data_IF_668996362086
#
_entry.id   IF_668996362086
#
_cell.length_a   1.000
_cell.length_b   1.000
_cell.length_c   1.000
_cell.angle_alpha   90.00
_cell.angle_beta   90.00
_cell.angle_gamma   90.00
#
_symmetry.space_group_name_H-M   'P 1'
#
loop_
_entity.id
_entity.type
_entity.pdbx_description
1 polymer ?
#
# COMPACT_ATOMS: atom_id res chain seq x y z
N UNK A 1 3.06 -15.78 -33.36
CA UNK A 1 2.54 -14.50 -33.86
C UNK A 1 3.32 -12.95 -32.48
N UNK A 2 2.97 -11.73 -33.44
CA UNK A 2 3.60 -11.08 -33.05
C UNK A 2 4.35 -10.75 -31.15
N UNK A 3 3.00 -10.84 -30.80
CA UNK A 3 2.42 -10.48 -29.84
C UNK A 3 3.41 -11.83 -28.41
N UNK A 4 3.49 -12.80 -28.67
CA UNK A 4 4.06 -14.15 -28.57
C UNK A 4 5.70 -13.68 -29.13
N UNK A 5 6.15 -13.14 -29.47
CA UNK A 5 7.88 -12.76 -30.02
C UNK A 5 8.37 -11.71 -28.95
N UNK A 6 7.07 -11.07 -28.54
CA UNK A 6 7.32 -9.42 -28.09
C UNK A 6 7.50 -9.75 -26.35
N UNK A 7 6.55 -10.81 -25.63
CA UNK A 7 6.24 -11.16 -24.58
C UNK A 7 7.75 -12.40 -24.44
N UNK A 8 7.93 -12.81 -24.91
CA UNK A 8 9.14 -13.41 -24.76
C UNK A 8 10.76 -12.87 -24.73
N UNK A 9 11.04 -11.84 -25.63
CA UNK A 9 11.60 -11.36 -25.44
C UNK A 9 12.26 -10.46 -24.12
N UNK A 10 10.95 -9.67 -23.64
CA UNK A 10 10.58 -9.41 -22.37
C UNK A 10 11.49 -10.30 -21.30
N UNK A 11 10.61 -11.51 -20.99
CA UNK A 11 10.83 -12.66 -20.53
C UNK A 11 12.30 -12.94 -20.47
N UNK A 12 12.57 -12.81 -21.51
CA UNK A 12 14.27 -13.29 -21.66
C UNK A 12 15.24 -11.96 -20.92
N UNK A 13 14.91 -10.52 -21.50
CA UNK A 13 15.59 -9.53 -21.04
C UNK A 13 15.26 -9.30 -19.21
N UNK A 14 14.17 -10.08 -18.98
CA UNK A 14 13.92 -9.86 -17.34
C UNK A 14 14.87 -10.89 -16.62
N UNK A 15 15.08 -12.21 -17.33
CA UNK A 15 15.80 -13.09 -16.52
C UNK A 15 17.30 -12.94 -16.87
N UNK A 16 17.60 -11.73 -17.76
CA UNK A 16 19.28 -12.35 -18.09
C UNK A 16 19.90 -10.81 -17.11
N UNK A 17 18.44 -9.90 -16.43
CA UNK A 17 18.47 -8.83 -15.30
C UNK A 17 18.64 -9.39 -14.43
N UNK A 18 18.21 -10.94 -13.58
CA UNK A 18 18.23 -11.22 -12.91
C UNK A 18 19.51 -12.13 -12.79
N UNK A 19 19.89 -12.74 -13.56
CA UNK A 19 21.03 -13.31 -13.74
C UNK A 19 22.36 -12.58 -13.26
N UNK A 20 21.97 -11.05 -14.18
CA UNK A 20 23.58 -9.99 -13.70
C UNK A 20 23.43 -9.64 -12.29
N UNK A 21 22.52 -9.34 -11.34
CA UNK A 21 21.88 -8.87 -10.26
C UNK A 21 22.45 -10.32 -9.64
N UNK A 22 22.29 -11.44 -9.66
CA UNK A 22 22.57 -13.05 -9.06
C UNK A 22 24.23 -12.73 -9.05
N UNK A 23 24.76 -11.91 -10.00
CA UNK A 23 25.96 -12.38 -9.56
C UNK A 23 26.70 -11.01 -8.73
N UNK A 24 25.74 -10.48 -8.60
CA UNK A 24 26.32 -9.09 -7.34
C UNK A 24 25.46 -9.62 -6.53
N UNK A 25 24.41 -10.64 -5.83
CA UNK A 25 23.63 -10.54 -5.16
C UNK A 25 23.51 -12.05 -4.58
N UNK A 26 24.36 -13.04 -5.26
CA UNK A 26 24.37 -14.50 -4.79
C UNK A 26 23.25 -15.13 -5.37
N UNK A 27 23.68 -16.66 -5.19
CA UNK A 27 22.44 -17.32 -6.46
C UNK A 27 21.44 -17.48 -5.06
N UNK A 28 21.55 -17.34 -4.59
CA UNK A 28 20.07 -18.16 -3.56
C UNK A 28 18.85 -16.32 -3.61
N UNK A 29 19.53 -15.06 -3.79
CA UNK A 29 18.80 -14.25 -4.52
C UNK A 29 18.37 -14.81 -5.75
N UNK A 30 19.42 -14.61 -6.67
CA UNK A 30 18.93 -15.12 -8.40
C UNK A 30 17.78 -16.44 -8.29
N UNK A 31 17.82 -17.40 -7.52
CA UNK A 31 16.64 -18.42 -7.39
C UNK A 31 15.05 -18.08 -6.96
N UNK A 32 15.59 -17.45 -5.88
CA UNK A 32 14.13 -17.06 -5.32
C UNK A 32 13.69 -16.03 -6.49
N UNK A 33 14.30 -14.94 -7.04
CA UNK A 33 13.75 -13.82 -7.75
C UNK A 33 13.05 -14.61 -9.17
N UNK A 34 13.93 -15.74 -9.45
CA UNK A 34 13.65 -16.31 -10.82
C UNK A 34 12.25 -17.28 -10.62
N UNK A 35 12.44 -17.72 -9.38
CA UNK A 35 11.26 -18.72 -9.18
C UNK A 35 9.68 -17.63 -9.34
N UNK A 36 9.57 -16.30 -8.76
CA UNK A 36 8.42 -15.33 -8.85
C UNK A 36 8.45 -14.87 -10.37
N UNK A 37 9.84 -14.79 -10.79
CA UNK A 37 9.27 -14.13 -12.27
C UNK A 37 9.47 -15.39 -13.50
N UNK A 38 9.31 -16.02 -12.96
CA UNK A 38 8.94 -17.48 -13.92
C UNK A 38 7.45 -17.93 -13.66
N UNK A 39 7.00 -17.63 -12.38
CA UNK A 39 5.75 -17.54 -11.96
C UNK A 39 5.09 -16.29 -12.72
N UNK A 40 5.44 -14.97 -12.55
CA UNK A 40 4.67 -14.25 -13.55
C UNK A 40 4.70 -14.06 -15.02
N UNK A 41 5.88 -14.95 -15.26
CA UNK A 41 5.59 -15.24 -16.74
C UNK A 41 4.64 -16.42 -17.53
N UNK A 42 4.70 -17.33 -16.49
CA UNK A 42 3.61 -18.58 -16.60
C UNK A 42 2.56 -17.61 -16.78
N UNK A 43 2.09 -16.91 -15.55
CA UNK A 43 0.78 -16.22 -15.52
C UNK A 43 0.41 -15.53 -16.11
N UNK A 44 1.30 -14.37 -17.13
CA UNK A 44 1.28 -13.80 -18.29
C UNK A 44 0.95 -14.60 -19.42
N UNK A 45 1.79 -15.67 -19.85
CA UNK A 45 1.31 -16.57 -20.90
C UNK A 45 0.25 -17.18 -21.06
N UNK A 46 -0.07 -17.69 -20.53
CA UNK A 46 -1.44 -17.89 -19.74
C UNK A 46 -2.37 -17.31 -20.14
N UNK A 47 -2.17 -15.95 -19.45
CA UNK A 47 -3.62 -14.59 -20.00
C UNK A 47 -3.10 -13.80 -21.31
N UNK A 48 -2.33 -14.11 -22.29
CA UNK A 48 -1.66 -13.56 -23.04
C UNK A 48 -3.36 -13.22 -24.63
N UNK A 49 -4.24 -14.19 -24.52
CA UNK A 49 -5.28 -14.21 -25.00
C UNK A 49 -6.33 -13.57 -24.46
N UNK A 50 -6.03 -12.55 -23.18
CA UNK A 50 -6.82 -11.47 -22.88
C UNK A 50 -6.45 -10.13 -23.15
N UNK A 51 -5.55 -9.93 -24.02
CA UNK A 51 -4.70 -8.69 -24.30
C UNK A 51 -5.95 -8.08 -25.51
N UNK A 52 -6.89 -7.95 -24.93
CA UNK A 52 -7.89 -7.14 -25.40
C UNK A 52 -8.94 -6.61 -24.47
N UNK A 53 -9.54 -5.61 -25.10
CA UNK A 53 -10.28 -4.60 -23.92
C UNK A 53 -11.18 -4.73 -24.09
N UNK A 54 -11.97 -6.01 -24.49
CA UNK A 54 -13.24 -6.69 -24.00
C UNK A 54 -13.35 -8.39 -24.61
N UNK A 55 -14.27 -9.20 -24.12
CA UNK A 55 -14.32 -10.39 -24.46
C UNK A 55 -14.61 -10.69 -25.76
N UNK A 56 -15.15 -9.53 -26.63
CA UNK A 56 -15.64 -9.78 -28.33
C UNK A 56 -14.89 -9.14 -28.75
N UNK A 57 -13.66 -7.96 -28.34
CA UNK A 57 -12.99 -7.23 -29.19
C UNK A 57 -11.83 -7.86 -29.83
N UNK A 58 -11.46 -7.38 -31.23
CA UNK A 58 -9.82 -7.97 -31.59
C UNK A 58 -9.03 -7.82 -30.73
N UNK A 59 -7.66 -8.91 -30.81
CA UNK A 59 -6.78 -9.34 -29.93
C UNK A 59 -5.48 -7.68 -30.70
N UNK A 60 -4.95 -7.23 -29.44
CA UNK A 60 -4.04 -6.13 -30.05
C UNK A 60 -2.83 -7.10 -30.15
N UNK A 61 -2.44 -6.03 -31.15
CA UNK A 61 -0.88 -6.16 -31.99
C UNK A 61 0.41 -6.64 -31.13
N UNK A 62 0.20 -5.46 -30.36
CA UNK A 62 1.29 -5.20 -29.07
C UNK A 62 0.79 -5.66 -27.85
N UNK A 63 1.38 -5.47 -27.00
CA UNK A 63 1.30 -5.56 -25.73
C UNK A 63 0.84 -4.25 -25.17
N UNK A 64 1.62 -3.02 -25.79
CA UNK A 64 1.50 -1.98 -25.24
C UNK A 64 2.36 -1.33 -24.28
N UNK A 65 1.83 -0.06 -23.83
CA UNK A 65 3.09 0.52 -22.84
C UNK A 65 2.57 0.50 -21.48
N UNK A 66 0.88 0.19 -21.03
CA UNK A 66 0.86 0.07 -19.85
C UNK A 66 1.03 -1.48 -19.40
N UNK A 67 0.99 -2.31 -20.08
CA UNK A 67 1.26 -3.81 -19.92
C UNK A 67 2.66 -4.35 -19.92
N UNK A 68 3.51 -3.32 -20.56
CA UNK A 68 4.78 -3.38 -20.71
C UNK A 68 5.66 -2.91 -19.46
N UNK A 69 4.77 -1.62 -18.84
CA UNK A 69 4.93 -1.21 -17.64
C UNK A 69 4.03 -1.91 -16.10
N UNK A 70 3.70 -2.88 -16.56
CA UNK A 70 2.68 -3.71 -15.53
C UNK A 70 3.78 -4.65 -15.38
N UNK A 71 4.73 -5.52 -16.56
CA UNK A 71 5.36 -6.39 -16.51
C UNK A 71 6.64 -6.05 -15.75
N UNK A 72 7.41 -4.39 -16.36
CA UNK A 72 8.37 -4.11 -15.30
C UNK A 72 8.35 -3.83 -13.75
N UNK A 73 6.77 -3.46 -13.52
CA UNK A 73 6.81 -3.78 -12.55
C UNK A 73 6.85 -5.00 -11.25
N UNK A 74 6.27 -5.74 -12.31
CA UNK A 74 5.97 -7.51 -11.52
C UNK A 74 7.21 -8.00 -11.49
N UNK A 75 8.65 -7.90 -12.61
CA UNK A 75 9.80 -7.64 -12.43
C UNK A 75 10.55 -7.25 -11.32
N UNK A 76 10.13 -5.98 -10.99
CA UNK A 76 10.80 -5.51 -9.60
C UNK A 76 10.17 -6.36 -8.47
N UNK A 77 9.17 -6.46 -8.48
CA UNK A 77 8.37 -7.36 -7.35
C UNK A 77 9.51 -8.47 -7.14
N UNK A 78 9.79 -9.63 -8.60
CA UNK A 78 10.39 -10.28 -8.09
C UNK A 78 11.45 -10.71 -7.73
N UNK A 79 12.29 -8.82 -8.09
CA UNK A 79 13.87 -8.82 -7.89
C UNK A 79 13.95 -8.55 -6.55
N UNK A 80 12.76 -8.29 -5.35
CA UNK A 80 12.49 -7.79 -4.48
C UNK A 80 11.97 -8.99 -3.07
N UNK A 81 11.95 -10.03 -4.33
CA UNK A 81 11.56 -11.57 -3.88
C UNK A 81 12.81 -12.41 -3.40
N UNK A 82 13.62 -12.08 -3.93
CA UNK A 82 15.19 -12.64 -4.29
C UNK A 82 15.66 -12.31 -3.05
N UNK A 83 15.43 -10.93 -1.70
CA UNK A 83 16.05 -10.85 -0.29
C UNK A 83 15.14 -11.82 0.68
N UNK A 84 14.16 -12.73 0.30
CA UNK A 84 13.12 -13.63 1.08
C UNK A 84 14.65 -14.55 1.69
N UNK A 85 14.05 -14.93 2.93
CA UNK A 85 14.53 -15.62 3.85
C UNK A 85 16.42 -15.82 3.79
N UNK A 86 16.68 -14.47 3.19
CA UNK A 86 18.54 -13.72 3.78
C UNK A 86 18.31 -12.80 4.66
N UNK A 87 19.55 -12.91 5.08
CA UNK A 87 19.89 -11.18 5.83
C UNK A 87 19.59 -10.16 5.21
N UNK A 88 19.48 -8.86 5.99
CA UNK A 88 19.08 -7.67 5.00
C UNK A 88 20.68 -7.33 4.81
N UNK A 89 20.78 -7.08 3.73
CA UNK A 89 21.89 -6.63 2.93
C UNK A 89 22.71 -5.39 3.20
N UNK A 90 23.70 -5.86 3.56
CA UNK A 90 24.86 -4.91 4.45
C UNK A 90 25.60 -3.90 3.53
N UNK A 91 25.79 -2.70 3.85
CA UNK A 91 26.08 -1.49 2.98
C UNK A 91 25.28 -0.40 2.85
N UNK A 92 26.37 0.92 2.48
CA UNK A 92 25.55 2.03 2.61
C UNK A 92 24.62 2.32 1.41
N UNK A 93 24.71 1.21 0.19
CA UNK A 93 23.92 1.29 -1.55
C UNK A 93 23.16 0.15 -1.16
N UNK A 94 23.24 -1.09 -0.53
CA UNK A 94 22.62 -2.58 -0.57
C UNK A 94 21.39 -2.30 0.47
N UNK A 95 21.41 -2.08 1.63
CA UNK A 95 20.76 -1.79 2.33
C UNK A 95 19.26 -1.51 1.70
N UNK A 96 19.55 -0.28 1.10
CA UNK A 96 18.51 0.57 0.33
C UNK A 96 17.81 -0.24 -0.43
N UNK A 97 18.23 -1.26 -1.26
CA UNK A 97 17.93 -1.71 -2.52
C UNK A 97 16.47 -3.01 -2.45
N UNK A 98 16.27 -3.43 -1.98
CA UNK A 98 14.61 -3.84 -1.03
C UNK A 98 13.53 -2.71 -1.38
N UNK A 99 14.16 -1.89 0.25
CA UNK A 99 13.10 -0.55 -0.24
C UNK A 99 12.94 -0.23 -1.66
N UNK A 100 13.88 0.43 -2.21
CA UNK A 100 13.63 0.87 -3.73
C UNK A 100 13.34 0.53 -4.83
N UNK A 101 13.35 -0.96 -4.50
CA UNK A 101 12.80 -2.05 -5.48
C UNK A 101 11.33 -1.85 -5.04
N UNK A 102 11.12 -1.99 -3.92
CA UNK A 102 9.65 -2.35 -3.82
C UNK A 102 8.90 -0.84 -4.06
N UNK A 103 9.33 0.50 -4.01
CA UNK A 103 9.19 1.76 -3.81
C UNK A 103 9.08 2.21 -5.46
N UNK A 104 9.85 1.59 -6.25
CA UNK A 104 9.78 1.79 -7.82
C UNK A 104 8.51 1.14 -8.30
N UNK A 105 7.96 -0.13 -7.77
CA UNK A 105 7.00 -1.31 -7.76
C UNK A 105 6.11 -0.81 -7.59
N UNK A 106 5.68 0.15 -6.57
CA UNK A 106 4.51 0.38 -6.00
C UNK A 106 4.44 1.96 -6.64
N UNK A 107 5.19 2.79 -7.27
CA UNK A 107 5.17 4.15 -8.19
C UNK A 107 4.72 3.50 -9.40
N UNK A 108 5.04 2.32 -9.80
CA UNK A 108 4.39 2.15 -11.47
C UNK A 108 3.33 1.39 -11.54
N UNK A 109 2.84 1.34 -10.63
CA UNK A 109 1.25 1.09 -10.46
C UNK A 109 0.51 2.46 -10.92
N UNK A 110 1.18 3.22 -10.27
CA UNK A 110 -0.15 4.27 -10.27
C UNK A 110 0.38 4.91 -12.42
N UNK A 111 1.59 4.86 -12.27
CA UNK A 111 1.87 5.27 -13.88
C UNK A 111 1.73 4.22 -15.10
N UNK A 112 1.14 3.20 -14.82
CA UNK A 112 0.55 1.91 -15.76
C UNK A 112 -0.73 2.53 -16.08
N UNK A 113 -1.32 2.51 -14.94
CA UNK A 113 -2.66 2.77 -15.12
C UNK A 113 -2.77 3.99 -15.65
N UNK A 114 -2.28 5.21 -15.37
CA UNK A 114 -2.40 6.80 -15.52
C UNK A 114 -2.04 6.27 -17.11
N UNK A 115 -0.86 5.17 -18.06
CA UNK A 115 -0.50 5.36 -19.39
C UNK A 115 -2.03 4.52 -19.98
N UNK A 116 -2.24 3.37 -19.59
CA UNK A 116 -3.58 2.70 -19.86
C UNK A 116 -4.62 3.86 -20.46
N UNK A 117 -5.31 4.55 -20.10
CA UNK A 117 -6.25 5.59 -19.89
C UNK A 117 -5.71 6.76 -20.68
N UNK A 118 -4.70 6.86 -20.25
CA UNK A 118 -4.44 8.18 -21.73
C UNK A 118 -3.83 7.90 -22.90
N UNK A 119 -3.53 6.53 -23.28
CA UNK A 119 -3.11 5.41 -24.53
C UNK A 119 -4.54 5.20 -25.01
N UNK A 120 -5.39 5.12 -24.20
CA UNK A 120 -6.63 4.32 -24.80
C UNK A 120 -6.66 2.82 -24.99
N UNK A 121 -5.08 2.52 -24.66
CA UNK A 121 -4.65 0.85 -24.74
C UNK A 121 -5.35 -0.01 -23.37
N UNK A 122 -6.65 0.06 -22.52
CA UNK A 122 -7.34 -1.16 -21.28
C UNK A 122 -6.59 -2.33 -22.05
N UNK A 123 -6.44 -3.23 -21.01
CA UNK A 123 -6.83 -4.89 -21.88
C UNK A 123 -7.27 -5.43 -20.65
N UNK A 124 -7.90 -6.63 -20.74
CA UNK A 124 -8.46 -7.12 -19.90
C UNK A 124 -6.89 -8.22 -19.23
N UNK A 125 -5.93 -8.72 -19.92
CA UNK A 125 -4.54 -8.80 -19.48
C UNK A 125 -3.76 -8.14 -18.01
N UNK A 126 -4.37 -6.43 -18.51
CA UNK A 126 -3.71 -5.91 -18.25
C UNK A 126 -4.38 -5.49 -16.49
N UNK A 127 -5.54 -5.71 -16.31
CA UNK A 127 -6.40 -5.58 -14.92
C UNK A 127 -5.78 -6.76 -14.44
N UNK A 128 -6.25 -8.25 -15.10
CA UNK A 128 -6.20 -9.09 -14.30
C UNK A 128 -4.22 -9.37 -13.97
N UNK A 129 -3.16 -9.08 -14.61
CA UNK A 129 -1.70 -9.20 -14.42
C UNK A 129 -1.80 -8.17 -12.65
N UNK A 130 -2.61 -6.96 -13.00
CA UNK A 130 -2.26 -5.80 -11.82
C UNK A 130 -2.54 -6.11 -11.13
N UNK A 131 -3.98 -7.23 -10.80
CA UNK A 131 -4.54 -7.73 -9.28
C UNK A 131 -3.51 -8.73 -8.99
N UNK A 132 -2.99 -9.61 -9.98
CA UNK A 132 -1.63 -10.52 -9.67
C UNK A 132 -0.42 -9.78 -8.80
N UNK A 133 0.16 -9.32 -9.48
CA UNK A 133 1.45 -8.74 -8.96
C UNK A 133 1.24 -7.23 -7.72
N UNK A 134 -0.20 -7.06 -7.52
CA UNK A 134 0.04 -6.35 -6.36
C UNK A 134 -0.29 -7.44 -5.06
N UNK A 135 -1.31 -8.65 -5.43
CA UNK A 135 -0.92 -9.56 -4.16
C UNK A 135 0.59 -10.07 -4.40
N UNK A 136 0.62 -10.73 -5.03
CA UNK A 136 2.02 -10.86 -4.71
C UNK A 136 2.90 -10.34 -4.10
N UNK A 137 3.00 -8.87 -4.72
CA UNK A 137 3.78 -7.70 -4.13
C UNK A 137 3.64 -7.37 -2.57
N UNK A 138 2.52 -7.37 -2.15
CA UNK A 138 1.83 -7.27 -0.56
C UNK A 138 2.66 -8.65 -0.27
N UNK A 139 2.56 -9.46 -0.34
CA UNK A 139 2.26 -10.56 0.53
C UNK A 139 4.32 -10.68 0.51
N UNK A 140 5.23 -10.33 -0.50
CA UNK A 140 6.38 -10.51 -0.64
C UNK A 140 6.76 -9.35 0.53
N UNK A 141 6.61 -8.50 0.25
CA UNK A 141 6.67 -7.25 1.10
C UNK A 141 6.68 -7.53 2.27
N UNK A 142 5.59 -7.79 2.61
CA UNK A 142 5.12 -8.04 4.04
C UNK A 142 5.56 -9.30 4.74
N UNK A 143 6.20 -10.54 3.97
CA UNK A 143 7.07 -11.48 4.26
C UNK A 143 8.21 -10.94 4.73
N UNK A 144 8.83 -10.12 3.80
CA UNK A 144 10.30 -9.51 4.03
C UNK A 144 10.35 -8.60 4.80
N UNK A 145 9.57 -7.50 5.11
CA UNK A 145 9.46 -6.57 6.32
C UNK A 145 9.41 -7.34 7.44
N UNK A 146 8.45 -8.41 7.59
CA UNK A 146 8.44 -9.71 8.83
C UNK A 146 9.82 -10.09 9.05
N UNK A 147 10.52 -10.64 7.91
CA UNK A 147 12.03 -11.36 8.27
C UNK A 147 13.44 -10.32 8.45
N UNK A 148 12.68 -9.00 8.32
CA UNK A 148 13.67 -8.27 8.61
C UNK A 148 13.78 -7.90 10.37
N UNK A 149 12.60 -7.59 10.53
CA UNK A 149 11.71 -7.53 12.20
C UNK A 149 11.32 -6.37 12.15
N UNK A 150 11.20 -5.90 10.95
CA UNK A 150 10.11 -4.36 10.93
C UNK A 150 8.81 -4.13 11.12
N UNK A 151 8.09 -5.69 11.23
CA UNK A 151 6.92 -5.82 11.40
C UNK A 151 6.99 -7.16 12.09
N UNK A 152 5.49 -7.04 12.95
CA UNK A 152 5.00 -7.34 14.05
C UNK A 152 4.62 -8.86 13.14
N UNK A 153 4.47 -10.64 13.15
CA UNK A 153 4.29 -11.68 12.61
C UNK A 153 2.66 -11.51 12.13
N UNK A 154 1.49 -10.91 12.87
CA UNK A 154 -0.01 -10.38 12.42
C UNK A 154 0.17 -10.07 11.43
N UNK A 155 1.45 -8.82 10.91
CA UNK A 155 0.68 -8.22 9.80
C UNK A 155 1.16 -9.10 8.45
N UNK A 156 1.44 -10.25 8.30
CA UNK A 156 1.62 -11.32 7.84
C UNK A 156 -0.23 -12.05 7.11
N UNK A 157 -0.94 -11.65 8.18
CA UNK A 157 -2.40 -11.60 7.88
C UNK A 157 -3.00 -10.78 6.93
N UNK A 158 -2.53 -9.97 6.87
CA UNK A 158 -3.32 -8.56 6.03
C UNK A 158 -2.56 -8.98 4.63
N UNK A 159 -1.09 -9.46 4.51
CA UNK A 159 -0.22 -9.95 3.46
C UNK A 159 -0.91 -10.60 2.56
N UNK A 160 -1.38 -12.06 3.46
CA UNK A 160 -2.23 -12.81 2.97
C UNK A 160 -3.92 -12.49 3.17
N UNK A 161 -4.18 -11.73 2.85
CA UNK A 161 -5.44 -11.71 2.87
C UNK A 161 -6.43 -11.71 2.20
N UNK A 162 -5.66 -11.34 0.59
CA UNK A 162 -6.25 -11.38 -1.00
C UNK A 162 -6.63 -13.28 -0.73
N UNK A 163 -5.51 -13.42 -0.87
CA UNK A 163 -5.03 -15.12 -0.96
C UNK A 163 -6.05 -15.82 0.14
N UNK A 164 -6.36 -15.80 1.28
CA UNK A 164 -7.58 -16.22 1.84
C UNK A 164 -9.24 -15.77 1.32
N UNK A 165 -9.12 -14.73 1.36
CA UNK A 165 -10.64 -14.37 0.76
C UNK A 165 -10.67 -15.20 -0.26
N UNK A 166 -10.31 -15.09 -1.67
CA UNK A 166 -9.93 -15.96 -2.83
C UNK A 166 -10.49 -17.57 -2.84
N UNK A 167 -9.66 -18.03 -1.38
CA UNK A 167 -9.28 -19.41 -0.88
C UNK A 167 -10.73 -19.62 -0.28
N UNK A 168 -11.50 -18.85 0.17
CA UNK A 168 -12.88 -18.74 0.98
C UNK A 168 -13.56 -18.85 -0.16
N UNK A 169 -13.67 -18.11 -1.31
CA UNK A 169 -14.95 -17.67 -2.30
C UNK A 169 -14.47 -19.37 -3.17
N UNK A 170 -13.37 -20.01 -3.32
CA UNK A 170 -13.05 -21.27 -3.91
C UNK A 170 -13.77 -22.17 -3.37
N UNK A 171 -13.80 -22.22 -1.76
CA UNK A 171 -14.21 -23.06 -0.99
C UNK A 171 -15.74 -23.53 -1.00
N UNK A 172 -16.54 -21.97 -0.83
CA UNK A 172 -17.72 -21.60 -1.16
C UNK A 172 -18.58 -22.40 -2.25
N UNK A 173 -17.64 -21.98 -3.49
CA UNK A 173 -18.51 -22.58 -4.80
C UNK A 173 -18.12 -23.91 -5.21
N UNK A 174 -16.46 -24.80 -4.25
CA UNK A 174 -16.73 -26.01 -4.15
C UNK A 174 -18.05 -26.67 -3.86
N UNK A 175 -18.70 -25.94 -2.64
CA UNK A 175 -19.79 -26.69 -1.71
C UNK A 175 -21.40 -26.14 -2.48
N UNK A 176 -21.32 -25.10 -3.61
CA UNK A 176 -22.43 -24.98 -4.06
C UNK A 176 -23.44 -23.42 -3.12
N UNK A 177 -22.33 -23.25 -2.09
CA UNK A 177 -22.82 -22.01 -1.74
C UNK A 177 -23.13 -20.88 -2.21
N UNK A 178 -23.65 -19.84 -2.28
CA UNK A 178 -24.12 -18.90 -2.61
C UNK A 178 -22.81 -18.02 -2.77
N UNK A 179 -22.41 -17.35 -3.41
CA UNK A 179 -21.39 -16.02 -3.56
C UNK A 179 -22.14 -14.61 -3.74
N UNK A 180 -21.92 -13.91 -2.90
CA UNK A 180 -22.42 -12.19 -3.43
C UNK A 180 -21.89 -11.42 -3.95
N UNK A 181 -22.00 -10.65 -4.93
CA UNK A 181 -21.00 -9.74 -5.38
C UNK A 181 -20.40 -8.67 -4.98
N UNK A 182 -19.42 -8.34 -4.18
CA UNK A 182 -19.03 -7.40 -3.73
C UNK A 182 -19.28 -5.77 -4.12
N UNK A 183 -19.94 -5.11 -3.28
CA UNK A 183 -20.09 -3.45 -4.16
C UNK A 183 -18.68 -2.86 -4.63
N UNK A 184 -18.85 -2.19 -5.81
CA UNK A 184 -17.64 -1.14 -6.10
C UNK A 184 -17.28 -0.33 -4.92
N UNK A 185 -16.04 -0.24 -4.74
CA UNK A 185 -15.01 -0.04 -2.87
C UNK A 185 -14.12 0.80 -3.67
N UNK A 186 -14.33 2.66 -3.99
CA UNK A 186 -13.68 3.11 -3.94
C UNK A 186 -12.51 3.34 -2.57
N UNK A 187 -12.81 3.38 -1.86
CA UNK A 187 -11.77 3.22 -0.71
C UNK A 187 -10.72 2.16 -0.71
N UNK A 188 -11.43 0.99 -1.26
CA UNK A 188 -10.04 -0.40 -1.18
C UNK A 188 -8.82 -0.01 -1.71
N UNK A 189 -8.93 0.74 -2.89
CA UNK A 189 -7.63 0.88 -3.55
C UNK A 189 -6.42 1.96 -2.97
N UNK A 190 -7.31 2.93 -2.38
CA UNK A 190 -6.29 3.68 -1.45
C UNK A 190 -5.77 3.43 -0.69
N UNK A 191 -6.64 2.49 0.11
CA UNK A 191 -5.82 1.85 1.28
C UNK A 191 -5.19 1.00 1.00
N UNK A 192 -5.14 0.07 -0.51
CA UNK A 192 -3.85 -0.92 -0.68
C UNK A 192 -3.22 0.38 -1.15
N UNK A 193 -2.94 1.34 -1.64
CA UNK A 193 -1.94 2.38 -2.18
C UNK A 193 -1.20 3.13 -0.88
N UNK A 194 -2.00 3.04 0.34
CA UNK A 194 -1.32 3.43 1.59
C UNK A 194 -0.34 2.44 2.25
N UNK A 195 -0.60 1.10 1.87
CA UNK A 195 -0.38 -0.13 2.70
C UNK A 195 1.05 -0.51 1.50
N UNK A 196 0.94 -0.07 0.38
CA UNK A 196 2.15 -0.30 -0.26
C UNK A 196 3.33 0.53 -0.31
N UNK A 197 2.65 1.82 0.35
CA UNK A 197 3.65 3.22 0.72
C UNK A 197 4.17 2.91 2.22
N UNK A 198 3.47 2.37 2.50
CA UNK A 198 4.14 1.73 4.63
C UNK A 198 5.17 0.92 4.55
N UNK A 199 5.10 -0.45 3.15
CA UNK A 199 5.94 -1.37 3.42
C UNK A 199 6.70 -0.80 2.44
N UNK A 200 6.74 0.16 1.46
CA UNK A 200 8.13 0.64 0.82
C UNK A 200 8.72 1.59 1.85
N UNK A 201 8.36 2.28 2.88
CA UNK A 201 9.05 2.89 3.61
C UNK A 201 9.65 1.91 4.85
N UNK A 202 8.75 1.20 5.06
CA UNK A 202 9.60 0.38 6.29
C UNK A 202 10.57 -0.84 5.81
N UNK A 203 10.66 -0.74 4.70
CA UNK A 203 12.35 -1.46 4.25
C UNK A 203 13.61 -0.57 3.39
N UNK A 204 13.39 0.40 3.97
CA UNK A 204 14.30 1.53 4.45
C UNK A 204 15.20 1.28 5.52
N UNK A 205 16.30 1.38 5.82
CA UNK A 205 17.29 1.17 6.35
C UNK A 205 17.18 1.89 7.82
N UNK A 206 16.72 3.46 7.54
CA UNK A 206 16.63 4.48 8.44
C UNK A 206 15.32 4.19 9.32
N UNK A 207 14.31 3.71 8.79
CA UNK A 207 13.14 3.18 10.02
C UNK A 207 13.22 1.91 10.56
N UNK A 208 13.45 2.23 11.80
CA UNK A 208 13.64 0.66 12.88
C UNK A 208 12.46 0.98 13.96
N UNK A 209 12.10 -0.36 14.46
CA UNK A 209 11.00 -0.48 15.10
C UNK A 209 11.82 0.21 16.73
N UNK A 210 10.57 0.82 17.20
CA UNK A 210 9.22 0.38 17.30
C UNK A 210 8.27 1.03 16.38
N UNK A 211 8.30 2.14 15.69
CA UNK A 211 7.51 2.59 14.65
C UNK A 211 7.49 2.09 13.52
N UNK A 212 7.84 0.85 12.69
CA UNK A 212 7.79 -0.10 12.01
C UNK A 212 7.06 -0.55 12.73
N UNK A 213 6.94 -1.68 13.56
CA UNK A 213 6.10 -2.39 14.22
C UNK A 213 4.32 -1.69 14.33
N UNK A 214 4.80 -0.30 15.11
CA UNK A 214 3.20 0.47 15.53
C UNK A 214 2.69 0.74 14.03
N UNK A 215 3.56 1.31 12.99
CA UNK A 215 2.80 1.84 11.91
C UNK A 215 2.15 0.26 11.14
N UNK A 216 2.89 -1.01 11.49
CA UNK A 216 1.99 -2.32 11.00
C UNK A 216 0.94 -2.66 11.24
N UNK A 217 0.56 -2.54 13.17
CA UNK A 217 -0.63 -2.43 13.54
C UNK A 217 -1.39 -1.36 12.73
N UNK A 218 -0.79 0.23 12.72
CA UNK A 218 -2.10 1.20 13.11
C UNK A 218 -2.54 1.13 11.26
N UNK A 219 -1.27 0.60 10.38
CA UNK A 219 -2.37 0.45 9.09
C UNK A 219 -2.79 -1.00 8.78
N UNK A 220 -2.59 -2.01 9.42
CA UNK A 220 -3.11 -3.23 9.08
C UNK A 220 -4.58 -3.72 9.71
N UNK A 221 -4.86 -2.91 10.71
CA UNK A 221 -5.87 -3.24 12.21
C UNK A 221 -7.45 -2.50 10.66
N UNK A 222 -7.30 -1.10 10.30
CA UNK A 222 -8.35 -0.96 9.48
C UNK A 222 -8.58 -1.57 8.25
N UNK A 223 -7.58 -2.21 7.44
CA UNK A 223 -7.41 -2.98 6.48
C UNK A 223 -7.79 -4.52 6.70
N UNK A 224 -8.00 -5.15 7.37
CA UNK A 224 -8.32 -6.39 7.92
C UNK A 224 -9.53 -6.34 8.59
N UNK A 225 -10.49 -5.75 9.26
CA UNK A 225 -11.36 -5.64 9.69
C UNK A 225 -12.39 -4.96 8.23
N UNK A 226 -11.92 -4.19 7.17
CA UNK A 226 -12.18 -4.17 5.94
C UNK A 226 -12.66 -5.58 5.26
N UNK A 227 -11.49 -6.17 5.04
CA UNK A 227 -11.71 -7.60 4.25
C UNK A 227 -12.44 -8.39 5.09
N UNK A 228 -12.89 -8.50 6.71
CA UNK A 228 -13.76 -9.43 6.91
C UNK A 228 -14.83 -8.39 7.02
N UNK A 229 -15.38 -7.60 7.19
CA UNK A 229 -16.66 -7.41 6.42
C UNK A 229 -16.70 -7.46 5.19
N UNK A 230 -15.87 -7.65 3.69
CA UNK A 230 -16.01 -7.99 2.59
C UNK A 230 -16.68 -8.92 2.64
N UNK A 231 -15.45 -10.54 3.77
CA UNK A 231 -16.26 -11.69 3.90
C UNK A 231 -17.77 -12.16 4.14
N UNK A 232 -18.11 -10.98 5.43
CA UNK A 232 -19.40 -10.96 5.93
C UNK A 232 -20.42 -10.58 4.58
N UNK A 233 -20.29 -10.13 4.12
CA UNK A 233 -21.31 -9.69 2.84
C UNK A 233 -20.73 -10.91 1.78
N UNK A 234 -19.96 -11.07 0.70
CA UNK A 234 -19.95 -12.55 0.22
C UNK A 234 -20.54 -13.69 0.75
N UNK A 235 -20.07 -14.12 2.00
CA UNK A 235 -20.79 -15.01 2.37
C UNK A 235 -22.88 -15.23 2.78
N UNK A 236 -22.93 -13.96 2.55
CA UNK A 236 -24.77 -13.57 2.76
C UNK A 236 -24.96 -13.70 4.21
N UNK A 237 -23.85 -13.40 5.00
CA UNK A 237 -24.41 -13.18 6.32
C UNK A 237 -24.66 -11.51 6.44
N UNK A 238 -24.18 -10.38 5.95
CA UNK A 238 -24.79 -9.35 5.93
C UNK A 238 -25.37 -8.96 4.01
N UNK A 239 -26.73 -8.84 4.40
CA UNK A 239 -27.37 -8.64 2.76
C UNK A 239 -27.75 -6.81 2.91
N UNK A 240 -26.58 -6.56 2.12
CA UNK A 240 -26.59 -5.15 1.80
C UNK A 240 -27.89 -4.39 0.77
N UNK A 241 -28.96 -5.25 0.04
CA UNK A 241 -29.36 -5.42 -0.50
C UNK A 241 -31.14 -5.11 0.33
N UNK A 242 -30.86 -5.57 1.66
CA UNK A 242 -32.01 -5.07 2.94
C UNK A 242 -31.65 -4.04 3.36
N UNK A 243 -32.81 -3.12 2.89
CA UNK A 243 -33.11 -1.63 3.38
C UNK A 243 -32.81 -1.53 4.88
N UNK A 244 -33.28 -2.30 6.08
CA UNK A 244 -32.64 -2.08 7.13
C UNK A 244 -31.26 -2.22 7.74
N UNK A 245 -30.06 -3.26 6.96
CA UNK A 245 -29.27 -3.51 6.73
C UNK A 245 -28.17 -2.27 6.16
N UNK A 246 -28.61 -1.82 4.56
CA UNK A 246 -28.12 -0.84 4.67
C UNK A 246 -28.00 0.85 5.02
N UNK A 247 -29.48 0.97 5.70
CA UNK A 247 -29.84 2.06 6.69
C UNK A 247 -29.00 2.13 7.74
N UNK A 248 -28.43 0.75 8.45
CA UNK A 248 -27.43 0.87 9.46
C UNK A 248 -26.09 1.17 8.93
N UNK A 249 -25.35 0.63 7.74
CA UNK A 249 -24.15 1.09 7.42
C UNK A 249 -24.13 2.58 6.61
N UNK A 250 -24.96 3.22 6.26
CA UNK A 250 -25.19 4.51 5.93
C UNK A 250 -25.33 5.13 7.37
N UNK A 251 -25.73 5.02 8.51
CA UNK A 251 -25.84 5.67 9.83
C UNK A 251 -24.37 5.45 10.46
N UNK A 252 -24.03 4.29 10.04
CA UNK A 252 -22.12 3.98 10.60
C UNK A 252 -21.10 5.17 9.88
N UNK A 253 -21.75 5.06 8.73
CA UNK A 253 -20.68 6.16 7.80
C UNK A 253 -20.90 7.16 7.98
N UNK A 254 -22.20 8.15 8.29
CA UNK A 254 -22.69 9.00 8.95
C UNK A 254 -22.10 9.65 9.94
N UNK A 255 -22.20 8.52 10.86
CA UNK A 255 -21.66 8.49 12.26
C UNK A 255 -19.79 8.60 12.57
N UNK A 256 -19.36 7.97 11.27
CA UNK A 256 -18.12 7.57 11.14
C UNK A 256 -17.65 9.26 10.79
N UNK A 257 -17.97 9.54 9.93
CA UNK A 257 -17.76 10.79 8.67
C UNK A 257 -18.30 12.11 10.42
N UNK A 258 -19.29 11.89 10.73
CA UNK A 258 -19.90 13.23 11.63
C UNK A 258 -19.03 13.12 13.05
N UNK A 259 -19.10 12.17 13.43
CA UNK A 259 -18.23 12.35 15.21
C UNK A 259 -16.71 11.30 14.88
N UNK A 260 -17.01 10.55 14.46
CA UNK A 260 -15.36 9.88 14.86
C UNK A 260 -14.33 10.48 14.07
N UNK A 261 -14.24 10.41 12.99
CA UNK A 261 -12.93 11.64 12.17
C UNK A 261 -12.64 12.53 13.05
N UNK A 262 -13.96 13.60 13.14
CA UNK A 262 -13.56 14.76 13.86
C UNK A 262 -13.14 14.34 15.64
N UNK A 263 -13.43 13.67 16.27
CA UNK A 263 -13.05 13.31 17.62
C UNK A 263 -11.72 12.64 17.13
N UNK A 264 -10.89 12.11 16.28
CA UNK A 264 -9.93 11.34 15.83
C UNK A 264 -8.70 12.91 15.53
N UNK A 265 -9.51 13.95 14.76
CA UNK A 265 -8.41 15.73 14.95
C UNK A 265 -8.29 15.83 16.24
N UNK A 266 -8.78 16.06 17.02
CA UNK A 266 -8.68 16.36 18.36
C UNK A 266 -8.38 14.96 19.28
N UNK A 267 -7.75 14.29 19.22
CA UNK A 267 -7.29 13.66 19.69
C UNK A 267 -5.76 13.24 19.24
N UNK A 268 -5.79 13.73 18.22
CA UNK A 268 -4.68 13.55 17.23
C UNK A 268 -3.74 15.04 18.28
N UNK A 269 -4.06 16.71 18.06
CA UNK A 269 -4.00 17.47 19.05
C UNK A 269 -3.54 17.38 20.16
N UNK A 270 -4.64 16.76 21.03
CA UNK A 270 -4.80 17.04 22.28
C UNK A 270 -3.40 15.84 22.76
N UNK A 271 -3.37 14.97 22.10
CA UNK A 271 -2.12 13.82 21.99
C UNK A 271 -0.83 14.67 21.79
N UNK A 272 -0.51 15.00 20.98
CA UNK A 272 0.61 16.24 19.92
C UNK A 272 0.94 17.17 21.24
N UNK A 273 -0.16 17.62 21.67
CA UNK A 273 0.02 18.39 22.96
C UNK A 273 0.68 18.38 24.12
N UNK A 274 0.15 16.63 24.80
CA UNK A 274 0.58 16.65 25.66
C UNK A 274 1.91 15.62 25.51
N UNK A 275 1.86 14.98 24.29
CA UNK A 275 3.63 14.64 23.66
C UNK A 275 4.42 15.55 23.95
N UNK A 276 4.34 16.64 23.37
CA UNK A 276 5.45 18.10 23.50
C UNK A 276 5.28 18.93 24.90
N UNK A 277 4.06 18.31 25.90
CA UNK A 277 4.31 18.99 27.20
C UNK A 277 5.52 18.09 27.63
N UNK A 278 5.63 16.83 27.87
CA UNK A 278 6.03 15.60 28.48
C UNK A 278 7.77 15.57 28.21
N UNK A 279 7.60 15.56 26.45
CA UNK A 279 9.18 15.90 25.79
C UNK A 279 9.65 16.80 25.85
N UNK A 280 8.91 17.89 25.86
CA UNK A 280 9.50 19.24 25.19
C UNK A 280 9.13 19.45 23.99
N UNK A 281 9.54 20.16 23.17
CA UNK A 281 9.49 20.84 21.56
C UNK A 281 10.54 19.75 21.05
N UNK A 282 10.18 19.14 19.84
CA UNK A 282 11.11 18.47 19.36
C UNK A 282 12.20 19.04 18.28
N UNK A 283 13.00 19.41 19.03
CA UNK A 283 14.33 20.18 18.96
C UNK A 283 15.35 18.83 18.29
N UNK A 284 15.95 19.34 17.12
CA UNK A 284 16.84 18.49 16.96
C UNK A 284 18.16 18.90 17.85
N UNK A 285 19.55 17.91 17.35
CA UNK A 285 20.82 18.07 18.66
C UNK A 285 21.03 19.11 18.41
N UNK A 286 21.49 19.97 19.41
CA UNK A 286 22.57 21.40 19.84
C UNK A 286 23.44 21.52 18.37
N UNK A 287 24.03 20.61 18.05
CA UNK A 287 25.01 21.09 16.76
C UNK A 287 23.96 21.42 15.38
N UNK A 288 22.75 21.04 15.45
CA UNK A 288 21.96 21.41 14.57
C UNK A 288 21.59 23.20 13.97
N UNK A 289 21.49 23.37 12.96
CA UNK A 289 21.43 24.68 12.45
C UNK A 289 19.56 25.35 13.00
N UNK A 290 19.39 26.49 13.41
CA UNK A 290 18.54 26.95 14.49
C UNK A 290 17.20 26.77 13.35
N UNK A 291 17.97 27.50 12.03
CA UNK A 291 16.56 27.31 10.96
C UNK A 291 16.11 26.13 11.02
N UNK A 292 16.70 24.78 10.83
CA UNK A 292 16.37 23.59 10.97
C UNK A 292 15.28 23.22 11.78
N UNK A 293 15.69 23.43 13.25
CA UNK A 293 14.61 23.05 14.37
C UNK A 293 13.54 24.45 14.56
N UNK A 294 13.67 25.26 13.57
CA UNK A 294 12.23 26.50 13.29
C UNK A 294 11.24 25.60 12.38
N UNK A 295 11.54 25.49 10.71
CA UNK A 295 11.03 24.52 10.29
C UNK A 295 10.62 23.06 10.66
N UNK A 296 11.07 22.32 11.93
CA UNK A 296 10.41 21.30 12.11
C UNK A 296 9.62 21.86 13.20
N UNK A 297 9.75 22.39 13.80
CA UNK A 297 8.88 22.84 14.96
C UNK A 297 6.99 23.53 13.99
N UNK A 298 7.53 24.33 12.89
CA UNK A 298 6.74 24.88 12.21
C UNK A 298 6.02 24.33 11.38
N UNK A 299 6.92 22.84 11.37
CA UNK A 299 5.70 21.51 10.72
C UNK A 299 5.07 20.75 11.18
N UNK A 300 5.08 20.66 12.75
CA UNK A 300 4.71 19.74 13.62
C UNK A 300 3.36 21.14 14.13
N UNK A 301 3.25 22.42 14.00
CA UNK A 301 2.27 22.98 14.61
C UNK A 301 1.65 23.63 13.52
N UNK A 302 2.14 23.32 12.23
CA UNK A 302 1.43 23.32 11.17
C UNK A 302 0.46 22.08 10.43
N UNK A 303 0.68 21.32 10.59
CA UNK A 303 0.73 19.93 10.48
C UNK A 303 -0.48 19.69 11.41
N UNK A 304 -0.18 19.61 12.67
CA UNK A 304 -1.39 19.84 13.56
C UNK A 304 -2.49 20.43 13.28
N UNK A 305 -2.40 21.84 13.29
CA UNK A 305 -3.29 22.64 12.81
C UNK A 305 -4.52 22.54 11.61
N UNK A 306 -3.67 22.40 10.83
CA UNK A 306 -3.95 21.84 9.19
C UNK A 306 -5.02 20.38 9.55
N UNK A 307 -4.83 19.67 10.14
CA UNK A 307 -5.17 18.52 10.67
C UNK A 307 -6.41 18.80 11.42
N UNK A 308 -6.44 19.70 12.68
CA UNK A 308 -7.60 20.08 13.14
C UNK A 308 -8.79 20.90 12.21
N UNK A 309 -8.33 21.85 11.52
CA UNK A 309 -9.12 22.92 10.67
C UNK A 309 -9.44 21.60 9.46
N UNK A 310 -9.14 20.41 9.33
CA UNK A 310 -9.69 19.85 8.04
C UNK A 310 -9.14 20.58 6.24
N UNK A 311 -7.87 21.01 6.58
CA UNK A 311 -7.79 21.44 5.33
C UNK A 311 -6.29 20.76 4.91
N UNK A 312 -6.77 19.86 4.20
CA UNK A 312 -5.57 19.24 3.41
C UNK A 312 -5.14 17.76 4.09
N UNK A 313 -6.20 17.04 4.98
CA UNK A 313 -5.93 16.61 5.96
C UNK A 313 -4.94 15.55 5.81
N UNK A 314 -5.39 14.90 4.52
CA UNK A 314 -4.69 13.61 4.71
C UNK A 314 -2.98 14.01 4.30
N UNK A 315 -2.68 14.97 3.57
CA UNK A 315 -1.16 15.39 3.27
C UNK A 315 -0.41 16.25 4.22
N UNK A 316 -1.28 16.76 5.16
CA UNK A 316 -0.47 17.03 6.59
C UNK A 316 -0.69 15.79 7.76
N UNK A 317 -1.47 14.87 7.27
CA UNK A 317 -1.43 13.63 8.05
C UNK A 317 -0.44 13.15 7.67
N UNK A 318 0.23 12.97 6.63
CA UNK A 318 1.49 12.24 6.16
C UNK A 318 3.00 13.34 6.20
N UNK A 319 2.60 13.97 6.33
CA UNK A 319 3.90 15.29 6.64
C UNK A 319 4.04 14.73 8.18
N UNK A 320 2.80 14.87 8.68
CA UNK A 320 2.85 14.19 10.31
C UNK A 320 3.33 13.23 10.81
N UNK A 321 2.92 12.15 9.86
CA UNK A 321 3.76 10.87 10.00
C UNK A 321 5.68 10.75 10.18
N UNK A 322 5.59 11.44 8.98
CA UNK A 322 6.85 11.07 8.80
C UNK A 322 7.82 12.11 9.59
N UNK A 323 7.23 13.10 9.77
CA UNK A 323 7.70 13.96 11.00
C UNK A 323 7.98 13.50 12.53
N UNK A 324 6.97 12.33 13.05
CA UNK A 324 6.65 11.92 14.13
C UNK A 324 7.67 11.03 13.77
N UNK A 325 7.63 10.31 12.85
CA UNK A 325 8.97 8.92 12.17
C UNK A 325 10.17 9.29 12.25
N UNK A 326 10.81 10.01 11.89
CA UNK A 326 11.86 11.12 12.30
C UNK A 326 12.35 11.77 13.69
N UNK A 327 11.28 11.97 13.80
CA UNK A 327 11.60 12.19 15.54
C UNK A 327 11.68 11.16 16.49
N UNK A 328 10.68 9.78 16.53
CA UNK A 328 11.36 8.66 17.47
C UNK A 328 12.28 7.87 16.67
N UNK A 329 13.26 8.18 15.50
CA UNK A 329 14.26 7.48 15.46
C UNK A 329 15.51 7.63 16.38
N UNK A 330 15.25 9.15 16.89
CA UNK A 330 16.53 9.48 17.84
C UNK A 330 15.61 9.77 19.11
N UNK A 331 14.38 9.55 19.34
CA UNK A 331 13.89 9.47 21.06
C UNK A 331 12.83 8.01 20.91
N UNK A 332 13.07 8.60 22.46
CA UNK A 332 12.21 7.11 23.00
C UNK A 332 10.68 7.91 22.55
N UNK A 333 9.56 6.20 22.44
CA UNK A 333 8.07 6.39 22.26
C UNK A 333 7.33 6.47 23.64
N UNK A 334 7.24 7.17 24.31
CA UNK A 334 5.95 7.18 25.52
C UNK A 334 5.02 6.74 25.01
N UNK A 335 4.13 6.49 26.10
CA UNK A 335 2.39 5.68 26.34
C UNK A 335 1.81 6.44 25.50
N UNK A 336 1.61 7.83 25.29
CA UNK A 336 0.60 8.87 24.45
C UNK A 336 1.31 8.92 23.04
N UNK A 337 2.53 8.83 22.79
CA UNK A 337 2.73 8.57 21.26
C UNK A 337 2.59 7.53 20.55
N UNK A 338 1.66 6.67 21.09
CA UNK A 338 1.68 5.49 20.34
C UNK A 338 0.21 5.49 20.05
N UNK A 339 -1.03 6.37 20.90
CA UNK A 339 -2.05 6.83 20.60
C UNK A 339 -2.04 7.97 19.11
N UNK A 340 -1.18 9.35 19.57
CA UNK A 340 -0.93 9.78 18.62
C UNK A 340 -0.88 9.19 17.40
N UNK A 341 0.51 8.64 16.95
CA UNK A 341 0.86 7.76 15.89
C UNK A 341 -0.48 7.41 15.55
N UNK A 342 -0.99 6.15 16.24
CA UNK A 342 -2.58 5.25 15.55
C UNK A 342 -2.90 6.30 15.03
N UNK A 343 -4.09 7.40 16.20
CA UNK A 343 -4.68 8.24 15.42
C UNK A 343 -3.94 8.87 14.27
N UNK A 344 -2.96 9.61 13.78
CA UNK A 344 -2.53 10.32 12.36
C UNK A 344 -2.72 8.99 11.36
N UNK A 345 -2.52 7.87 11.69
CA UNK A 345 -2.39 7.08 10.89
C UNK A 345 -4.07 6.95 10.30
N UNK A 346 -4.92 6.70 11.43
CA UNK A 346 -6.30 6.48 10.77
C UNK A 346 -6.50 7.80 10.71
N UNK A 347 -6.57 9.00 10.72
CA UNK A 347 -6.90 9.58 9.92
C UNK A 347 -6.51 10.63 8.69
N UNK A 348 -4.70 9.81 7.86
CA UNK A 348 -4.82 9.51 7.00
C UNK A 348 -5.35 8.34 5.87
N UNK A 349 -6.15 7.02 6.82
CA UNK A 349 -6.56 5.76 6.54
C UNK A 349 -7.97 6.88 5.83
N UNK A 350 -8.57 7.19 6.77
CA UNK A 350 -10.24 7.47 6.63
C UNK A 350 -10.36 8.94 5.97
N UNK A 351 -9.51 9.69 6.47
CA UNK A 351 -9.75 11.28 6.09
C UNK A 351 -10.08 11.54 6.67
N UNK A 352 -10.28 13.31 6.84
CA UNK A 352 -10.86 14.59 8.18
C UNK A 352 -12.65 14.29 8.79
N UNK A 353 -13.06 13.75 7.53
CA UNK A 353 -15.02 13.66 7.90
C UNK A 353 -15.24 14.95 7.65
N UNK A 354 -16.54 14.79 7.96
CA UNK A 354 -17.73 16.58 8.02
C UNK A 354 -17.04 17.45 8.66
N UNK A 355 -17.58 18.82 8.37
CA UNK A 355 -16.47 20.38 8.88
C UNK A 355 -15.29 20.32 9.17
N UNK A 356 -14.85 19.90 7.60
CA UNK A 356 -13.39 20.35 7.21
C UNK A 356 -13.28 21.27 6.28
N UNK A 357 -12.77 22.40 6.67
CA UNK A 357 -12.58 23.40 5.83
C UNK A 357 -12.46 23.41 3.73
N UNK A 358 -11.35 22.30 3.89
CA UNK A 358 -11.24 21.71 2.37
C UNK A 358 -10.48 20.22 2.12
N UNK A 359 -11.30 19.78 1.54
CA UNK A 359 -11.16 18.43 1.08
C UNK A 359 -10.98 17.72 -0.38
N UNK A 360 -10.23 19.03 -1.22
CA UNK A 360 -10.14 18.56 -2.38
C UNK A 360 -9.34 17.19 -2.72
N UNK A 361 -8.17 17.23 -1.14
CA UNK A 361 -7.41 15.89 -1.53
C UNK A 361 -8.09 14.74 -1.58
N UNK A 362 -9.07 14.38 -0.74
CA UNK A 362 -10.24 13.21 -1.04
C UNK A 362 -10.57 12.55 -2.35
N UNK A 363 -10.73 14.34 -3.34
CA UNK A 363 -11.22 14.35 -4.61
C UNK A 363 -9.79 13.99 -5.84
N UNK A 364 -8.42 14.28 -5.48
CA UNK A 364 -7.78 14.22 -6.16
C UNK A 364 -7.68 12.38 -5.86
N UNK A 365 -7.00 11.79 -4.41
CA UNK A 365 -6.44 10.62 -4.28
C UNK A 365 -7.57 9.59 -5.11
N UNK A 366 -8.86 10.43 -5.39
CA UNK A 366 -10.28 9.63 -5.31
C UNK A 366 -10.50 9.37 -7.11
N UNK A 367 -10.07 10.55 -7.48
CA UNK A 367 -9.96 10.53 -9.13
C UNK A 367 -8.93 9.77 -10.08
N UNK A 368 -9.61 9.47 -11.20
CA UNK A 368 -8.86 8.74 -11.84
C UNK A 368 -8.19 9.57 -12.74
N UNK A 369 -7.04 9.65 -12.43
CA UNK A 369 -5.63 10.40 -13.27
C UNK A 369 -5.80 9.73 -14.16
N UNK A 370 -5.71 11.17 -15.29
CA UNK A 370 -6.32 11.05 -17.02
C UNK A 370 -7.53 10.58 -16.95
N UNK A 371 -9.06 10.83 -16.67
CA UNK A 371 -9.94 10.86 -17.08
C UNK A 371 -10.46 11.99 -18.15
#
# INVERSE_FOLDING_TARGET
GLLKREFFLIACLGLAGLVVGGLLLGLQWLVQAGLIWAFICYQTKRRLPLNRPSPDAPLYKNLGWANRLTLLRAWLIAAVAGFLFQAWPEGPALSWLPGMLYLFAALLDRVDGFVARRSGQSSLLGNDLDTVSDAIGLAIASLLAFGYGQVHWSYLLFGNAYYLFHAGIMWRNSRGLPVYPLPPALHRRTWAGFQMGFLAVALWPLVRPPITTLGGFAFMLPAILGFLVDWLIVSGRIDRQAEAVNRRFQWLTDFSQGVFQPALRLVVVVTLAVSVLQSGLPLLPSNSPTWMNNIMVGGFILAGLMILLGVAGRYFSLIMVSLLGWYYISNPLLPVDYILFCSVVWVLLLGTGRFSLWQEDDHWLNRYDGA
#
